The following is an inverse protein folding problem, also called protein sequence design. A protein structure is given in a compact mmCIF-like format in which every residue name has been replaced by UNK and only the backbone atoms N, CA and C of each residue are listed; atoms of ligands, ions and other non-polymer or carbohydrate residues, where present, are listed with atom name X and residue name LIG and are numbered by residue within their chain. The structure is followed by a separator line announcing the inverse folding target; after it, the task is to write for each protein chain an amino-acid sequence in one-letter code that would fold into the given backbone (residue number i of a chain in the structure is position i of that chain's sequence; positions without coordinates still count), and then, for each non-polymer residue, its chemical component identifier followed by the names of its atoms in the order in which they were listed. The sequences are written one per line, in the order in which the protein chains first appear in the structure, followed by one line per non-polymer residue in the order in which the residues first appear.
data_IF_968335518895
#
_entry.id   IF_968335518895
#
_cell.length_a   1.000
_cell.length_b   1.000
_cell.length_c   1.000
_cell.angle_alpha   90.00
_cell.angle_beta   90.00
_cell.angle_gamma   90.00
#
_symmetry.space_group_name_H-M   'P 1'
#
loop_
_entity.id
_entity.type
_entity.pdbx_description
1 polymer ?
#
# COMPACT_ATOMS: atom_id res chain seq x y z
N UNK A 1 46.85 -38.52 29.62
CA UNK A 1 46.24 -39.35 30.10
C UNK A 1 44.66 -39.14 29.20
N UNK A 2 44.22 -39.79 28.82
CA UNK A 2 43.01 -40.63 28.80
C UNK A 2 42.04 -40.92 28.84
N UNK A 3 41.10 -41.17 28.03
CA UNK A 3 39.97 -41.83 27.46
C UNK A 3 38.44 -41.51 27.21
N UNK A 4 38.23 -41.32 26.16
CA UNK A 4 37.41 -42.47 25.85
C UNK A 4 36.12 -42.87 26.05
N UNK A 5 35.07 -42.86 25.13
CA UNK A 5 34.07 -43.30 25.17
C UNK A 5 33.13 -42.10 24.57
N UNK A 6 32.13 -42.13 23.51
CA UNK A 6 31.27 -43.34 23.45
C UNK A 6 29.87 -43.12 23.40
N UNK A 7 29.40 -42.74 22.36
CA UNK A 7 27.20 -43.02 23.08
C UNK A 7 26.96 -42.56 21.75
N UNK A 8 26.63 -43.59 20.67
CA UNK A 8 25.66 -43.18 19.53
C UNK A 8 23.84 -43.72 20.07
N UNK A 9 23.20 -42.46 20.21
CA UNK A 9 21.65 -42.98 20.40
C UNK A 9 20.65 -42.82 19.27
N UNK A 10 20.40 -43.78 18.36
CA UNK A 10 19.31 -43.43 17.44
C UNK A 10 17.82 -43.48 17.62
N UNK A 11 16.79 -42.39 17.31
CA UNK A 11 15.58 -42.40 17.99
C UNK A 11 14.66 -42.20 17.07
N UNK A 12 14.41 -42.62 16.03
CA UNK A 12 13.12 -42.56 15.03
C UNK A 12 11.98 -42.66 15.79
N UNK A 13 11.45 -41.40 15.51
CA UNK A 13 9.73 -41.60 15.74
C UNK A 13 9.67 -40.84 14.56
N UNK A 14 8.41 -41.96 13.87
CA UNK A 14 7.15 -41.61 13.54
C UNK A 14 5.80 -41.06 13.69
N UNK A 15 5.56 -40.01 13.89
CA UNK A 15 3.99 -38.93 14.09
C UNK A 15 2.87 -39.29 12.56
N UNK A 16 1.96 -40.39 11.93
CA UNK A 16 0.95 -40.21 11.35
C UNK A 16 0.02 -39.34 12.31
N UNK A 17 0.02 -38.13 11.43
CA UNK A 17 -1.51 -37.30 11.59
C UNK A 17 -2.17 -37.25 10.41
N UNK A 18 -3.46 -38.28 10.59
CA UNK A 18 -4.30 -38.35 9.18
C UNK A 18 -5.30 -36.70 9.50
N UNK A 19 -5.30 -35.83 9.26
CA UNK A 19 -6.13 -34.78 8.70
C UNK A 19 -7.47 -34.96 7.95
N UNK A 20 -8.13 -35.44 8.42
CA UNK A 20 -9.79 -35.87 7.21
C UNK A 20 -10.13 -33.81 6.81
N UNK A 21 -10.06 -33.62 5.72
CA UNK A 21 -10.35 -32.20 5.21
C UNK A 21 -11.61 -32.86 3.88
N UNK A 22 -12.57 -33.11 4.49
CA UNK A 22 -14.21 -32.72 3.77
C UNK A 22 -14.75 -31.67 2.85
N UNK A 23 -14.40 -32.18 1.72
CA UNK A 23 -14.74 -31.38 0.65
C UNK A 23 -15.91 -32.21 0.10
N UNK A 24 -17.07 -31.45 -0.21
CA UNK A 24 -18.42 -31.82 -0.20
C UNK A 24 -17.85 -31.36 -1.82
N UNK A 25 -17.74 -32.43 -3.18
CA UNK A 25 -18.11 -32.36 -4.64
C UNK A 25 -19.39 -33.06 -4.76
N UNK A 26 -20.37 -32.02 -5.40
CA UNK A 26 -21.96 -32.65 -6.04
C UNK A 26 -21.74 -33.30 -7.19
N UNK A 27 -21.35 -34.58 -7.23
CA UNK A 27 -21.44 -35.40 -8.27
C UNK A 27 -23.12 -36.05 -8.56
N UNK A 28 -23.12 -35.27 -9.85
CA UNK A 28 -24.54 -35.71 -10.52
C UNK A 28 -24.27 -37.16 -11.03
N UNK A 29 -24.89 -38.30 -10.08
CA UNK A 29 -24.39 -39.47 -10.90
C UNK A 29 -25.89 -40.51 -11.86
N UNK A 30 -25.83 -40.24 -13.09
CA UNK A 30 -26.71 -40.61 -13.89
C UNK A 30 -26.57 -42.05 -13.65
N UNK A 31 -27.63 -43.21 -13.40
CA UNK A 31 -27.82 -44.37 -12.88
C UNK A 31 -28.52 -45.17 -14.43
N UNK A 32 -28.15 -45.78 -14.97
CA UNK A 32 -28.63 -46.55 -15.85
C UNK A 32 -29.51 -47.47 -15.62
N UNK A 33 -30.74 -47.86 -15.35
CA UNK A 33 -31.34 -48.90 -14.61
C UNK A 33 -31.90 -49.59 -16.60
N UNK A 34 -31.55 -50.47 -16.40
CA UNK A 34 -32.64 -51.33 -17.77
C UNK A 34 -33.17 -52.56 -17.27
N UNK A 35 -35.00 -51.68 -17.85
CA UNK A 35 -35.74 -52.34 -17.16
C UNK A 35 -36.70 -52.99 -18.73
N UNK A 36 -36.92 -53.99 -19.06
CA UNK A 36 -37.46 -55.08 -20.81
C UNK A 36 -39.20 -54.44 -20.36
N UNK A 37 -39.53 -54.20 -21.34
CA UNK A 37 -40.97 -54.60 -21.47
C UNK A 37 -41.53 -52.87 -22.83
N UNK A 38 -41.92 -53.77 -23.46
CA UNK A 38 -43.05 -53.13 -24.41
C UNK A 38 -43.17 -51.26 -24.87
N UNK A 39 -42.80 -51.44 -26.53
CA UNK A 39 -43.25 -50.48 -27.10
C UNK A 39 -44.04 -48.96 -26.59
N UNK A 40 -43.55 -47.60 -26.81
CA UNK A 40 -43.54 -46.76 -26.76
C UNK A 40 -42.67 -46.04 -27.40
N UNK A 41 -43.03 -45.17 -28.21
CA UNK A 41 -42.82 -44.31 -29.01
C UNK A 41 -41.83 -43.21 -28.41
N UNK A 42 -40.19 -43.41 -29.24
CA UNK A 42 -39.38 -42.57 -28.47
C UNK A 42 -39.43 -40.77 -29.31
N UNK A 43 -40.39 -40.34 -28.70
CA UNK A 43 -39.84 -38.83 -29.20
C UNK A 43 -38.60 -38.65 -28.77
N UNK A 44 -37.95 -38.01 -29.53
CA UNK A 44 -37.08 -37.30 -29.00
C UNK A 44 -36.44 -36.24 -28.95
N UNK A 45 -37.00 -35.70 -27.94
CA UNK A 45 -36.94 -33.86 -27.74
C UNK A 45 -35.77 -33.90 -27.66
N UNK A 46 -35.23 -33.59 -28.74
CA UNK A 46 -33.92 -32.48 -29.35
C UNK A 46 -33.74 -31.45 -28.18
N UNK A 47 -32.91 -31.32 -27.41
CA UNK A 47 -32.24 -30.36 -26.44
C UNK A 47 -32.00 -29.43 -27.63
N UNK A 48 -32.66 -27.98 -27.39
CA UNK A 48 -32.10 -26.56 -28.25
C UNK A 48 -30.65 -26.64 -27.96
N UNK A 49 -29.65 -27.17 -28.69
CA UNK A 49 -28.81 -26.31 -29.14
C UNK A 49 -28.86 -25.19 -29.19
N UNK A 50 -28.60 -24.24 -28.65
CA UNK A 50 -28.31 -22.56 -28.89
C UNK A 50 -27.66 -22.35 -30.33
N UNK A 51 -27.91 -22.35 -31.39
CA UNK A 51 -27.35 -22.35 -32.77
C UNK A 51 -27.34 -20.71 -31.94
N UNK A 52 -26.11 -20.47 -31.84
CA UNK A 52 -25.51 -19.30 -32.58
C UNK A 52 -25.50 -18.44 -33.69
N UNK A 53 -26.50 -18.26 -34.50
CA UNK A 53 -26.73 -17.82 -35.47
C UNK A 53 -25.93 -16.75 -36.04
N UNK A 54 -24.55 -17.29 -36.45
CA UNK A 54 -23.62 -15.94 -36.99
C UNK A 54 -24.09 -15.59 -38.18
N UNK A 55 -25.21 -14.69 -38.27
CA UNK A 55 -25.58 -13.96 -39.27
C UNK A 55 -24.61 -13.05 -39.65
N UNK A 56 -23.16 -13.90 -40.17
CA UNK A 56 -22.44 -12.83 -41.22
C UNK A 56 -22.82 -12.72 -42.68
N UNK A 57 -23.34 -11.76 -42.75
CA UNK A 57 -24.20 -11.34 -43.99
C UNK A 57 -23.32 -11.26 -44.93
N UNK A 58 -22.72 -12.44 -45.58
CA UNK A 58 -22.00 -12.58 -47.00
C UNK A 58 -23.38 -11.67 -48.00
N UNK A 59 -23.47 -10.76 -47.76
CA UNK A 59 -24.25 -10.37 -49.74
C UNK A 59 -23.71 -10.74 -50.62
N UNK A 60 -24.90 -11.03 -51.51
CA UNK A 60 -24.58 -11.49 -53.27
C UNK A 60 -23.27 -10.33 -53.48
N UNK A 61 -21.93 -11.01 -53.81
CA UNK A 61 -20.71 -9.94 -53.78
C UNK A 61 -19.39 -10.35 -53.12
N UNK A 62 -19.17 -10.44 -52.21
CA UNK A 62 -18.38 -10.85 -51.15
C UNK A 62 -17.03 -11.29 -52.14
N UNK A 63 -15.99 -10.88 -51.95
CA UNK A 63 -14.63 -10.74 -52.60
C UNK A 63 -14.43 -12.42 -52.15
N UNK A 64 -13.32 -12.80 -52.97
CA UNK A 64 -12.87 -14.23 -52.34
C UNK A 64 -12.42 -14.29 -51.06
N UNK A 65 -11.85 -12.53 -51.20
CA UNK A 65 -10.80 -12.85 -49.56
C UNK A 65 -11.37 -12.18 -48.90
N UNK A 66 -12.93 -11.72 -48.74
CA UNK A 66 -13.74 -11.70 -47.77
C UNK A 66 -14.06 -13.12 -46.75
N UNK A 67 -14.59 -13.98 -47.82
CA UNK A 67 -15.00 -15.25 -47.25
C UNK A 67 -13.65 -16.01 -46.75
N UNK A 68 -12.86 -15.74 -47.54
CA UNK A 68 -11.50 -16.68 -46.69
C UNK A 68 -11.28 -15.65 -45.66
N UNK A 69 -11.32 -14.84 -45.76
CA UNK A 69 -11.33 -14.15 -44.05
C UNK A 69 -12.55 -14.68 -43.06
N UNK A 70 -13.12 -14.85 -43.26
CA UNK A 70 -14.62 -15.11 -42.77
C UNK A 70 -14.40 -16.86 -42.25
N UNK A 71 -13.83 -17.78 -43.16
CA UNK A 71 -13.45 -18.56 -42.62
C UNK A 71 -12.90 -18.84 -41.54
N UNK A 72 -11.22 -18.09 -42.10
CA UNK A 72 -10.11 -17.92 -41.45
C UNK A 72 -10.39 -17.87 -40.29
N UNK A 73 -11.34 -16.22 -39.71
CA UNK A 73 -11.86 -16.12 -38.60
C UNK A 73 -12.62 -17.08 -37.67
N UNK A 74 -13.51 -17.62 -37.94
CA UNK A 74 -14.03 -18.64 -37.21
C UNK A 74 -13.43 -20.49 -37.21
N UNK A 75 -12.40 -20.73 -37.37
CA UNK A 75 -11.52 -21.62 -37.52
C UNK A 75 -10.59 -21.63 -36.46
N UNK A 76 -10.25 -20.01 -36.53
CA UNK A 76 -9.20 -19.77 -35.44
C UNK A 76 -9.38 -18.37 -34.91
N UNK A 77 -10.90 -18.60 -33.57
CA UNK A 77 -11.20 -17.22 -33.10
C UNK A 77 -9.92 -16.48 -32.53
N UNK A 78 -9.26 -17.60 -32.19
CA UNK A 78 -8.37 -17.04 -30.87
C UNK A 78 -7.37 -16.36 -31.76
N UNK A 79 -6.93 -16.13 -33.32
CA UNK A 79 -6.05 -15.41 -33.85
C UNK A 79 -6.39 -14.66 -34.96
N UNK A 80 -7.37 -13.97 -34.79
CA UNK A 80 -8.04 -13.05 -35.14
C UNK A 80 -7.20 -11.69 -34.26
N UNK A 81 -6.44 -10.75 -34.98
CA UNK A 81 -5.70 -10.07 -34.37
C UNK A 81 -6.23 -8.73 -35.19
N UNK A 82 -5.11 -7.52 -34.32
CA UNK A 82 -5.17 -6.18 -34.55
C UNK A 82 -4.05 -5.93 -35.23
N UNK A 83 -4.28 -4.95 -36.00
CA UNK A 83 -2.74 -4.55 -36.26
C UNK A 83 -2.38 -3.41 -35.46
N UNK A 84 -1.35 -3.13 -35.22
CA UNK A 84 -0.23 -2.18 -34.24
C UNK A 84 1.12 -1.78 -34.85
N UNK A 85 1.15 -0.99 -35.66
CA UNK A 85 2.53 0.15 -35.83
C UNK A 85 3.21 -1.36 -36.50
N UNK A 86 2.73 -2.55 -37.62
CA UNK A 86 4.03 -3.17 -38.60
C UNK A 86 4.04 -4.62 -37.43
N UNK A 87 3.14 -4.99 -36.60
CA UNK A 87 2.79 -6.29 -36.04
C UNK A 87 0.98 -6.30 -35.57
N UNK A 88 1.31 -7.29 -35.40
CA UNK A 88 -0.82 -7.80 -34.83
C UNK A 88 -0.40 -8.11 -33.49
N UNK A 89 -2.00 -7.72 -32.21
CA UNK A 89 -2.06 -8.70 -31.59
C UNK A 89 -3.17 -9.49 -31.74
N UNK A 90 -2.92 -10.65 -31.33
CA UNK A 90 -4.03 -11.31 -31.43
C UNK A 90 -4.72 -11.59 -30.27
N UNK A 91 -6.02 -12.04 -30.47
CA UNK A 91 -7.08 -12.27 -29.17
C UNK A 91 -6.47 -13.24 -28.51
N UNK A 92 -5.72 -14.30 -28.77
CA UNK A 92 -5.05 -15.13 -27.92
C UNK A 92 -4.15 -14.43 -27.02
N UNK A 93 -3.66 -12.89 -27.41
CA UNK A 93 -2.46 -11.81 -26.59
C UNK A 93 -1.02 -12.32 -27.12
N UNK A 94 -0.63 -13.26 -27.91
CA UNK A 94 0.40 -13.59 -29.25
C UNK A 94 0.13 -12.28 -29.68
N UNK A 95 1.22 -11.65 -30.13
CA UNK A 95 2.15 -10.69 -31.08
C UNK A 95 2.53 -11.47 -32.27
N UNK A 96 2.35 -11.03 -33.12
CA UNK A 96 2.90 -11.27 -34.49
C UNK A 96 3.56 -10.15 -35.67
N UNK A 97 4.75 -10.78 -36.00
CA UNK A 97 5.24 -9.82 -37.24
C UNK A 97 4.52 -9.52 -38.67
N UNK A 98 4.26 -8.76 -38.96
CA UNK A 98 3.98 -8.78 -40.24
C UNK A 98 5.25 -8.47 -41.41
N UNK A 99 5.34 -9.19 -42.36
CA UNK A 99 6.89 -8.91 -43.43
C UNK A 99 6.91 -7.20 -43.78
N UNK A 100 7.81 -7.08 -43.89
CA UNK A 100 8.19 -5.96 -44.90
C UNK A 100 7.32 -5.76 -45.81
N UNK A 101 7.00 -4.68 -46.46
CA UNK A 101 6.08 -4.42 -47.40
C UNK A 101 4.98 -5.41 -47.50
N UNK A 102 4.15 -6.38 -46.81
CA UNK A 102 3.39 -6.90 -46.97
C UNK A 102 1.93 -5.95 -47.22
N UNK A 103 0.79 -5.81 -47.59
CA UNK A 103 -0.15 -4.88 -48.09
C UNK A 103 -1.10 -4.95 -46.89
N UNK A 104 -0.82 -6.45 -46.16
CA UNK A 104 -1.86 -6.80 -44.74
C UNK A 104 -1.35 -5.88 -43.79
N UNK A 105 -0.12 -5.25 -43.97
CA UNK A 105 0.01 -3.90 -42.71
C UNK A 105 -0.62 -2.56 -42.68
N UNK A 106 -1.32 -2.50 -43.56
CA UNK A 106 -2.41 -1.19 -43.55
C UNK A 106 -3.96 -1.98 -43.52
N UNK A 107 -3.82 -2.99 -43.12
CA UNK A 107 -5.61 -3.88 -42.58
C UNK A 107 -5.46 -3.58 -41.30
N UNK A 108 -6.74 -2.72 -40.83
CA UNK A 108 -6.88 -2.92 -38.97
C UNK A 108 -6.84 -4.18 -38.76
N UNK A 109 -7.88 -5.07 -39.34
CA UNK A 109 -7.93 -6.53 -38.43
C UNK A 109 -7.69 -7.11 -39.89
N UNK A 110 -6.86 -8.77 -38.79
CA UNK A 110 -6.79 -9.77 -39.74
C UNK A 110 -7.11 -10.74 -39.22
N UNK A 111 -7.44 -11.80 -40.04
CA UNK A 111 -7.51 -13.60 -39.14
C UNK A 111 -6.62 -14.56 -39.97
N UNK A 112 -5.30 -14.49 -38.78
CA UNK A 112 -3.96 -15.29 -39.07
C UNK A 112 -4.29 -16.64 -38.78
N UNK A 113 -4.54 -17.37 -40.35
CA UNK A 113 -4.55 -18.78 -40.99
C UNK A 113 -3.46 -19.29 -40.66
N UNK A 114 -2.22 -18.77 -40.51
CA UNK A 114 -0.60 -19.68 -40.46
C UNK A 114 0.20 -18.19 -39.80
N UNK A 115 0.51 -18.56 -38.59
CA UNK A 115 2.11 -18.19 -38.05
C UNK A 115 2.66 -19.30 -37.31
N UNK A 116 4.16 -18.67 -37.22
CA UNK A 116 5.36 -19.19 -36.95
C UNK A 116 5.67 -18.61 -35.90
N UNK A 117 6.31 -19.44 -35.03
CA UNK A 117 7.72 -19.13 -33.81
C UNK A 117 8.46 -19.39 -34.33
N UNK A 118 9.53 -18.24 -34.97
CA UNK A 118 10.83 -18.67 -34.97
C UNK A 118 11.79 -19.28 -33.56
N UNK A 119 12.76 -20.51 -33.75
CA UNK A 119 13.05 -20.68 -32.79
C UNK A 119 14.31 -19.59 -31.69
N UNK A 120 14.45 -18.95 -30.49
CA UNK A 120 14.84 -17.69 -30.32
C UNK A 120 14.56 -16.22 -30.24
N UNK A 121 13.14 -16.47 -30.85
CA UNK A 121 12.06 -14.87 -31.04
C UNK A 121 10.66 -15.12 -30.22
N UNK A 122 10.92 -13.49 -29.81
CA UNK A 122 9.74 -13.43 -28.61
C UNK A 122 8.41 -13.34 -29.37
N UNK A 123 8.96 -12.99 -30.79
CA UNK A 123 7.44 -12.37 -31.57
C UNK A 123 7.26 -14.01 -32.85
N UNK A 124 5.64 -13.85 -32.54
CA UNK A 124 5.43 -15.01 -33.83
C UNK A 124 5.68 -14.08 -34.99
N UNK A 125 5.78 -14.89 -36.05
CA UNK A 125 5.68 -14.25 -37.81
C UNK A 125 3.87 -14.61 -38.22
N UNK A 126 3.73 -14.04 -38.81
CA UNK A 126 2.42 -14.30 -39.68
C UNK A 126 2.74 -14.57 -41.13
N UNK A 127 2.47 -15.72 -41.38
CA UNK A 127 2.86 -16.94 -42.85
C UNK A 127 1.71 -16.76 -44.21
N UNK A 128 0.66 -16.36 -43.22
CA UNK A 128 -0.79 -16.41 -44.06
C UNK A 128 -2.24 -15.90 -42.95
N UNK A 129 -2.56 -14.60 -43.87
CA UNK A 129 -3.32 -14.19 -42.56
C UNK A 129 -4.53 -14.02 -44.06
N UNK A 130 -5.48 -13.11 -43.80
CA UNK A 130 -6.56 -12.69 -44.37
C UNK A 130 -7.36 -11.22 -43.98
N UNK A 131 -7.61 -10.13 -44.83
CA UNK A 131 -8.26 -8.87 -43.92
C UNK A 131 -9.78 -9.43 -43.70
N UNK A 132 -9.68 -8.95 -42.29
CA UNK A 132 -11.52 -8.74 -41.89
C UNK A 132 -11.90 -7.61 -41.26
N UNK A 133 -13.24 -7.43 -41.22
CA UNK A 133 -13.38 -6.06 -40.28
C UNK A 133 -13.65 -6.49 -38.71
N UNK A 134 -13.86 -5.41 -38.04
CA UNK A 134 -14.31 -5.39 -36.69
C UNK A 134 -15.56 -6.48 -36.30
N UNK A 135 -16.58 -6.26 -37.13
CA UNK A 135 -18.00 -6.53 -37.11
C UNK A 135 -17.72 -8.46 -37.57
N UNK A 136 -16.73 -9.00 -38.16
CA UNK A 136 -16.45 -10.27 -38.43
C UNK A 136 -15.73 -10.80 -36.95
N UNK A 137 -14.74 -10.33 -36.83
CA UNK A 137 -14.41 -10.39 -35.43
C UNK A 137 -14.80 -10.52 -34.12
N UNK A 138 -15.69 -9.80 -34.09
CA UNK A 138 -16.93 -9.95 -33.34
C UNK A 138 -17.69 -11.52 -33.04
N UNK A 139 -18.14 -11.39 -34.28
CA UNK A 139 -18.75 -12.39 -34.58
C UNK A 139 -18.20 -13.60 -34.30
N UNK A 140 -16.61 -13.65 -34.95
CA UNK A 140 -16.62 -14.97 -35.01
C UNK A 140 -15.41 -15.39 -33.71
N UNK A 141 -15.41 -14.22 -33.10
CA UNK A 141 -14.75 -14.17 -31.39
C UNK A 141 -16.02 -13.70 -30.31
N UNK A 142 -17.03 -14.01 -30.50
CA UNK A 142 -17.83 -13.33 -29.57
C UNK A 142 -17.98 -14.35 -28.36
N UNK A 143 -17.55 -15.35 -28.60
CA UNK A 143 -17.13 -16.03 -26.82
C UNK A 143 -16.27 -15.47 -26.20
N UNK A 144 -15.38 -14.63 -26.48
CA UNK A 144 -14.06 -14.01 -26.07
C UNK A 144 -14.34 -12.49 -25.85
N UNK A 145 -15.30 -12.11 -26.23
CA UNK A 145 -16.23 -10.52 -25.74
C UNK A 145 -15.98 -10.44 -24.52
N UNK A 146 -15.47 -9.82 -23.36
CA UNK A 146 -15.60 -9.35 -22.29
C UNK A 146 -15.74 -7.67 -22.16
N UNK A 147 -16.42 -7.29 -20.86
CA UNK A 147 -16.45 -6.02 -20.82
C UNK A 147 -16.79 -6.25 -19.49
N UNK A 148 -15.28 -5.10 -18.73
CA UNK A 148 -15.18 -5.29 -17.36
C UNK A 148 -14.71 -3.52 -16.85
N UNK A 149 -15.09 -3.66 -15.63
CA UNK A 149 -15.29 -2.20 -14.97
C UNK A 149 -13.70 -2.16 -14.37
N UNK A 150 -12.40 -1.14 -14.51
CA UNK A 150 -11.07 -0.95 -14.20
C UNK A 150 -11.49 -0.30 -13.15
N UNK A 151 -11.01 -0.43 -12.14
CA UNK A 151 -11.09 0.64 -11.17
C UNK A 151 -9.53 0.68 -10.38
N UNK A 152 -8.50 1.17 -10.79
CA UNK A 152 -7.36 1.29 -9.86
C UNK A 152 -6.75 2.99 -9.98
N UNK A 153 -5.56 2.71 -8.67
CA UNK A 153 -4.85 4.08 -8.29
C UNK A 153 -3.43 4.35 -9.95
N UNK A 154 -4.24 5.27 -10.62
CA UNK A 154 -2.99 5.72 -11.57
C UNK A 154 -3.54 7.57 -11.77
N UNK A 155 -2.04 7.66 -12.26
CA UNK A 155 -1.66 9.60 -12.62
C UNK A 155 -1.65 10.15 -10.80
N UNK A 156 -2.00 9.70 -9.63
CA UNK A 156 -2.12 9.73 -8.97
C UNK A 156 -3.79 10.23 -8.37
N UNK A 157 -4.51 9.86 -9.20
CA UNK A 157 -5.96 9.41 -8.33
C UNK A 157 -6.72 8.39 -9.05
N UNK A 158 -8.03 7.95 -8.43
CA UNK A 158 -8.28 6.92 -8.93
C UNK A 158 -9.11 6.67 -10.33
N UNK A 159 -8.39 5.87 -10.83
CA UNK A 159 -9.25 5.75 -12.15
C UNK A 159 -10.02 4.80 -12.33
N UNK A 160 -11.40 4.68 -13.02
CA UNK A 160 -12.33 4.23 -13.10
C UNK A 160 -12.48 3.99 -14.90
N UNK A 161 -12.70 3.13 -15.45
CA UNK A 161 -13.15 2.80 -16.72
C UNK A 161 -14.01 1.63 -16.86
N UNK A 162 -14.73 1.55 -18.18
CA UNK A 162 -15.15 0.14 -18.49
C UNK A 162 -14.39 -0.03 -19.80
N UNK A 163 -13.74 -0.97 -20.05
CA UNK A 163 -13.36 -1.65 -21.00
C UNK A 163 -14.00 -2.17 -21.36
N UNK A 164 -13.78 -2.66 -22.70
CA UNK A 164 -14.57 -3.81 -24.05
C UNK A 164 -13.59 -4.38 -24.11
N UNK A 165 -13.05 -5.70 -24.30
CA UNK A 165 -12.39 -6.51 -24.55
C UNK A 165 -12.88 -7.89 -25.45
N UNK A 166 -12.05 -8.18 -26.70
CA UNK A 166 -12.04 -9.59 -27.60
C UNK A 166 -10.69 -10.25 -27.08
N UNK A 167 -11.05 -10.37 -26.37
CA UNK A 167 -9.68 -11.13 -25.16
C UNK A 167 -8.90 -10.34 -25.28
N UNK A 168 -7.67 -10.52 -25.93
CA UNK A 168 -6.24 -9.65 -25.30
C UNK A 168 -6.70 -8.44 -26.18
N UNK A 169 -7.45 -8.27 -26.97
CA UNK A 169 -7.68 -7.20 -27.34
C UNK A 169 -8.66 -6.03 -26.68
N UNK A 170 -7.60 -4.71 -26.77
CA UNK A 170 -9.13 -3.72 -26.24
C UNK A 170 -9.81 -2.79 -27.58
N UNK A 171 -11.18 -3.57 -27.48
CA UNK A 171 -12.13 -2.97 -28.18
C UNK A 171 -12.07 -0.89 -28.28
N UNK A 172 -12.71 -1.26 -26.85
CA UNK A 172 -13.36 0.18 -26.34
C UNK A 172 -12.89 0.70 -25.18
N UNK A 173 -12.68 1.83 -24.78
CA UNK A 173 -12.60 2.21 -23.32
C UNK A 173 -13.54 3.57 -23.26
N UNK A 174 -14.29 3.59 -21.99
CA UNK A 174 -15.02 4.27 -21.90
C UNK A 174 -15.06 5.30 -20.10
N UNK A 175 -15.28 6.06 -20.49
CA UNK A 175 -15.20 6.58 -18.72
C UNK A 175 -16.02 5.65 -17.47
N UNK A 176 -15.81 5.45 -16.49
CA UNK A 176 -17.08 4.84 -15.73
C UNK A 176 -17.13 6.07 -14.59
N UNK A 177 -18.47 6.21 -14.90
CA UNK A 177 -18.62 7.70 -14.06
C UNK A 177 -19.17 6.83 -12.50
N UNK A 178 -19.84 5.65 -12.25
CA UNK A 178 -20.35 5.20 -10.82
C UNK A 178 -19.97 3.82 -10.73
N UNK A 179 -18.60 4.24 -10.35
CA UNK A 179 -18.11 3.07 -10.10
C UNK A 179 -18.24 2.09 -8.70
N UNK A 180 -18.42 0.90 -8.49
CA UNK A 180 -18.61 0.28 -7.02
C UNK A 180 -18.48 1.22 -5.68
N UNK A 181 -18.62 1.49 -4.67
CA UNK A 181 -17.63 1.80 -3.49
C UNK A 181 -16.59 0.39 -3.35
N UNK A 182 -16.88 -0.43 -3.57
CA UNK A 182 -15.35 -1.65 -3.08
C UNK A 182 -14.19 -1.55 -4.15
N UNK A 183 -14.77 -1.20 -5.49
CA UNK A 183 -13.75 -1.26 -6.39
C UNK A 183 -12.55 0.07 -5.61
N UNK A 184 -13.30 1.16 -5.72
CA UNK A 184 -13.20 2.64 -5.47
C UNK A 184 -12.35 2.85 -4.49
N UNK A 185 -12.69 1.75 -3.32
CA UNK A 185 -12.33 1.84 -1.83
C UNK A 185 -10.98 0.94 -2.23
N UNK A 186 -10.68 0.02 -2.83
CA UNK A 186 -9.84 -0.60 -3.22
C UNK A 186 -8.40 0.05 -3.82
N UNK A 187 -8.57 0.80 -5.02
CA UNK A 187 -8.12 1.89 -5.65
C UNK A 187 -7.40 3.15 -4.26
N UNK A 188 -8.06 3.62 -3.55
CA UNK A 188 -7.87 4.52 -2.74
C UNK A 188 -6.31 3.77 -1.60
N UNK A 189 -6.34 2.06 -1.35
CA UNK A 189 -5.70 1.61 -0.92
C UNK A 189 -4.57 1.45 -1.32
N UNK A 190 -4.66 1.15 -2.84
CA UNK A 190 -3.50 0.98 -3.85
C UNK A 190 -2.45 2.37 -3.72
N UNK A 191 -3.38 3.57 -3.97
CA UNK A 191 -2.88 4.90 -3.32
C UNK A 191 -2.10 5.21 -2.22
N UNK A 192 -2.73 4.96 -1.41
CA UNK A 192 -2.06 4.65 -0.02
C UNK A 192 -0.64 4.17 -0.03
N UNK A 193 -0.92 2.70 -0.73
CA UNK A 193 0.36 2.20 -0.36
C UNK A 193 1.23 2.62 -1.47
N UNK A 194 0.90 3.06 -2.59
CA UNK A 194 2.32 3.78 -3.44
C UNK A 194 2.74 5.22 -2.82
N UNK A 195 2.09 6.16 -2.72
CA UNK A 195 2.30 7.26 -2.30
C UNK A 195 2.12 7.42 -0.87
N UNK A 196 2.06 6.91 0.06
CA UNK A 196 2.05 7.14 1.35
C UNK A 196 0.59 7.60 1.98
N UNK A 197 0.49 7.32 3.37
CA UNK A 197 0.00 8.04 4.17
C UNK A 197 -0.01 9.64 3.98
N UNK A 198 1.13 10.08 3.47
CA UNK A 198 1.11 11.95 3.45
C UNK A 198 -0.24 12.37 2.20
N UNK A 199 -0.70 11.59 2.04
CA UNK A 199 -2.17 11.74 1.03
C UNK A 199 -3.14 12.19 2.27
N UNK A 200 -3.07 11.57 3.37
CA UNK A 200 -3.94 12.17 4.54
C UNK A 200 -3.78 13.64 5.09
N UNK A 201 -4.66 14.31 5.51
CA UNK A 201 -4.42 15.69 6.33
C UNK A 201 -3.69 15.43 7.56
N UNK A 202 -2.18 15.66 7.40
CA UNK A 202 -1.38 15.91 8.40
C UNK A 202 -1.45 17.62 9.69
N UNK A 203 -2.18 17.72 9.96
CA UNK A 203 -1.81 18.98 10.80
C UNK A 203 -0.12 18.64 11.65
N UNK A 204 0.16 19.48 12.42
CA UNK A 204 1.56 19.86 13.21
C UNK A 204 1.07 18.74 14.44
N UNK A 205 -0.33 18.74 15.05
CA UNK A 205 -0.81 18.33 16.60
C UNK A 205 -1.17 16.40 16.14
N UNK A 206 -1.55 16.26 14.96
CA UNK A 206 -1.04 15.03 14.03
C UNK A 206 0.11 14.27 14.05
N UNK A 207 0.73 14.86 13.56
CA UNK A 207 2.20 14.23 13.69
C UNK A 207 3.09 14.16 15.13
N UNK A 208 2.88 15.59 15.76
CA UNK A 208 3.37 14.99 17.57
C UNK A 208 2.33 14.03 18.08
N UNK A 209 1.37 13.70 18.00
CA UNK A 209 0.34 12.29 18.57
C UNK A 209 1.45 11.04 18.00
N UNK A 210 1.22 11.11 16.67
CA UNK A 210 1.98 9.74 16.22
C UNK A 210 3.46 9.21 16.70
N UNK A 211 3.96 10.92 16.93
CA UNK A 211 5.49 10.32 17.75
C UNK A 211 5.38 9.97 18.67
N UNK A 212 4.40 10.63 19.97
CA UNK A 212 3.88 9.93 20.75
C UNK A 212 3.56 8.46 21.25
N UNK A 213 3.00 8.18 20.10
CA UNK A 213 2.23 6.77 20.11
C UNK A 213 3.15 5.98 20.09
N UNK A 214 4.52 6.63 18.80
CA UNK A 214 5.28 5.52 19.00
C UNK A 214 6.30 5.12 19.92
N UNK A 215 6.86 6.37 20.73
CA UNK A 215 7.58 6.48 21.71
C UNK A 215 6.92 5.46 22.75
N UNK A 216 5.28 5.53 22.72
CA UNK A 216 4.79 5.15 23.80
C UNK A 216 4.87 3.43 23.60
N UNK A 217 4.60 3.07 21.91
CA UNK A 217 4.68 1.72 21.59
C UNK A 217 6.43 1.35 21.85
N UNK A 218 6.92 1.69 21.33
CA UNK A 218 8.33 1.37 21.76
C UNK A 218 8.93 1.23 23.20
N UNK A 219 8.27 1.76 24.03
CA UNK A 219 9.22 1.84 25.25
C UNK A 219 8.10 0.90 26.38
N UNK A 220 6.67 0.75 26.18
CA UNK A 220 5.72 0.26 27.00
C UNK A 220 5.09 -1.29 26.14
N UNK A 221 5.17 -0.96 24.92
CA UNK A 221 4.16 -2.18 23.80
C UNK A 221 3.09 -1.70 24.38
N UNK A 222 2.35 -3.27 24.46
CA UNK A 222 1.09 -3.08 24.39
C UNK A 222 0.27 -2.50 25.88
N UNK A 223 -0.66 -1.73 26.22
CA UNK A 223 -1.91 -1.67 25.07
C UNK A 223 -1.65 -0.34 23.77
N UNK A 224 -0.17 0.11 23.79
CA UNK A 224 -0.36 1.33 22.72
C UNK A 224 -0.07 0.82 21.86
N UNK A 225 -0.20 1.24 20.62
CA UNK A 225 -0.57 1.16 19.32
C UNK A 225 0.92 1.04 18.25
N UNK A 226 1.36 0.16 17.64
CA UNK A 226 2.16 0.51 16.30
C UNK A 226 1.57 1.40 15.64
N UNK A 227 2.40 2.44 15.22
CA UNK A 227 1.56 3.42 14.25
C UNK A 227 3.24 3.68 13.24
N UNK A 228 4.14 2.76 13.21
CA UNK A 228 4.81 2.22 11.71
C UNK A 228 3.71 2.03 10.75
N UNK A 229 4.13 3.01 9.53
CA UNK A 229 3.36 2.75 8.27
C UNK A 229 2.83 1.20 7.64
N UNK A 230 3.52 0.43 8.04
CA UNK A 230 3.35 -0.84 7.71
C UNK A 230 1.92 -1.52 8.92
N UNK A 231 1.81 -0.93 10.34
CA UNK A 231 1.38 -1.51 11.07
C UNK A 231 -0.37 -0.59 10.82
N UNK A 232 -0.06 0.66 10.67
CA UNK A 232 -1.01 1.58 10.15
C UNK A 232 -1.77 0.97 8.70
N UNK A 233 -1.02 0.46 7.82
CA UNK A 233 -1.66 -0.39 5.90
C UNK A 233 -2.48 -1.58 7.18
N UNK A 234 -1.49 -2.29 8.14
CA UNK A 234 -2.80 -3.63 8.53
C UNK A 234 -4.07 -3.19 9.18
N UNK A 235 -3.95 -1.77 9.71
CA UNK A 235 -5.35 -1.89 10.54
C UNK A 235 -5.63 -0.71 9.87
N UNK A 236 -6.05 -0.28 8.57
CA UNK A 236 -6.72 0.71 8.05
C UNK A 236 -7.96 0.96 8.65
N UNK A 237 -8.57 -0.38 8.77
CA UNK A 237 -10.02 -0.14 8.75
C UNK A 237 -10.47 0.70 10.14
N UNK A 238 -9.40 0.47 11.08
CA UNK A 238 -9.91 0.36 12.83
C UNK A 238 -9.46 2.12 12.62
N UNK A 239 -8.90 2.82 11.65
CA UNK A 239 -8.47 4.10 11.71
C UNK A 239 -8.97 5.16 10.91
N UNK A 240 -8.82 4.68 9.65
CA UNK A 240 -9.83 5.59 8.30
C UNK A 240 -11.09 5.58 8.58
N UNK A 241 -11.62 4.20 8.77
CA UNK A 241 -13.25 4.38 8.56
C UNK A 241 -13.94 5.17 9.54
N UNK A 242 -14.49 5.63 9.30
CA UNK A 242 -15.88 5.72 8.29
C UNK A 242 -15.12 6.09 6.89
N UNK A 243 -14.32 7.41 6.68
CA UNK A 243 -14.08 8.61 6.07
C UNK A 243 -13.57 7.83 4.56
N UNK A 244 -12.33 6.36 4.96
CA UNK A 244 -12.24 6.04 3.96
C UNK A 244 -13.34 5.63 2.89
N UNK A 245 -13.96 4.98 3.52
CA UNK A 245 -15.60 4.39 2.92
C UNK A 245 -16.38 5.16 1.67
N UNK A 246 -16.05 6.54 2.42
CA UNK A 246 -16.96 7.47 1.73
C UNK A 246 -15.77 8.37 0.73
N UNK A 247 -14.84 7.77 0.43
CA UNK A 247 -14.00 8.55 -0.69
C UNK A 247 -13.84 8.30 -0.98
N UNK A 248 -14.06 8.84 -2.66
CA UNK A 248 -14.12 8.49 -4.29
C UNK A 248 -12.59 8.91 -5.06
N UNK A 249 -12.25 9.67 -4.55
CA UNK A 249 -11.16 10.79 -4.97
C UNK A 249 -9.85 10.82 -4.26
N UNK A 250 -8.23 11.06 -4.32
CA UNK A 250 -7.48 11.70 -3.88
C UNK A 250 -7.66 12.61 -3.00
N UNK A 251 -8.73 13.74 -3.76
CA UNK A 251 -8.87 15.17 -2.96
C UNK A 251 -9.44 14.68 -1.86
N UNK A 252 -10.35 13.27 -1.68
CA UNK A 252 -10.91 13.37 -0.47
C UNK A 252 -10.34 12.68 0.93
N UNK A 253 -9.00 11.82 -0.03
CA UNK A 253 -8.28 11.84 1.19
C UNK A 253 -7.84 12.49 1.74
N UNK A 254 -7.08 13.47 0.84
CA UNK A 254 -6.81 14.95 1.42
C UNK A 254 -7.38 15.78 2.85
N UNK A 255 -8.73 15.43 3.13
CA UNK A 255 -9.67 15.70 3.64
C UNK A 255 -9.89 15.05 5.18
N UNK A 256 -9.42 13.73 4.79
CA UNK A 256 -9.30 13.11 6.06
C UNK A 256 -8.07 13.41 7.44
N UNK A 257 -8.62 13.37 8.40
CA UNK A 257 -7.86 13.92 9.01
C UNK A 257 -7.42 12.68 10.17
N UNK A 258 -5.82 12.98 9.82
CA UNK A 258 -4.61 11.52 10.60
C UNK A 258 -4.81 12.19 12.00
N UNK A 259 -5.02 12.86 12.55
CA UNK A 259 -5.27 12.96 14.07
C UNK A 259 -6.40 12.60 14.91
N UNK A 260 -7.52 12.47 14.17
CA UNK A 260 -9.13 11.91 14.39
C UNK A 260 -8.83 10.28 14.28
N UNK A 261 -8.21 9.73 13.12
CA UNK A 261 -7.64 8.38 12.84
C UNK A 261 -6.95 8.05 13.93
N UNK A 262 -5.93 8.54 13.84
CA UNK A 262 -4.82 8.12 15.13
C UNK A 262 -5.41 7.85 16.97
N UNK A 263 -6.68 8.91 16.67
CA UNK A 263 -7.13 9.06 17.91
C UNK A 263 -7.98 7.18 18.47
N UNK A 264 -8.41 6.84 17.27
CA UNK A 264 -9.02 5.52 17.43
C UNK A 264 -8.47 4.60 17.57
N UNK A 265 -7.14 5.07 17.79
CA UNK A 265 -6.05 3.82 17.77
C UNK A 265 -5.67 3.50 19.26
N UNK A 266 -6.34 4.61 19.82
CA UNK A 266 -5.91 4.85 21.47
C UNK A 266 -6.25 3.71 22.07
N UNK A 267 -5.60 3.15 23.27
CA UNK A 267 -5.81 1.68 24.06
C UNK A 267 -6.94 2.74 25.25
N UNK A 268 -8.12 3.01 24.29
CA UNK A 268 -9.81 3.58 25.09
C UNK A 268 -9.92 2.09 26.33
N UNK A 269 -10.22 1.00 25.82
CA UNK A 269 -10.49 -0.40 25.97
C UNK A 269 -10.00 -0.73 27.60
N UNK A 270 -9.04 0.12 27.85
CA UNK A 270 -7.79 -0.79 28.88
C UNK A 270 -7.98 1.01 30.34
N UNK A 271 -8.65 1.98 29.22
CA UNK A 271 -8.39 3.24 30.35
C UNK A 271 -7.11 3.69 29.94
N UNK A 272 -6.16 3.21 29.25
CA UNK A 272 -4.59 3.67 29.59
C UNK A 272 -4.35 5.20 28.04
N UNK A 273 -5.50 5.35 27.43
CA UNK A 273 -5.87 6.24 27.02
C UNK A 273 -5.79 7.43 27.56
N UNK A 274 -6.32 7.38 28.84
CA UNK A 274 -6.10 8.63 29.39
C UNK A 274 -4.79 9.47 30.02
N UNK A 275 -4.05 8.38 30.09
CA UNK A 275 -2.75 8.67 30.85
C UNK A 275 -1.58 8.90 29.47
N UNK A 276 -1.95 9.17 28.37
CA UNK A 276 -0.95 9.83 27.31
C UNK A 276 -0.83 11.10 27.52
N UNK A 277 -0.93 11.96 28.27
CA UNK A 277 -0.23 13.05 28.39
C UNK A 277 0.18 13.33 29.91
N UNK A 278 -0.05 12.22 30.52
CA UNK A 278 1.05 11.88 31.83
C UNK A 278 2.16 10.80 31.18
N UNK A 279 2.48 10.22 30.49
CA UNK A 279 3.27 9.25 30.34
C UNK A 279 4.13 9.59 28.82
N UNK A 280 3.89 10.64 28.04
CA UNK A 280 3.96 11.10 27.01
C UNK A 280 3.64 12.47 27.00
N UNK A 281 4.23 13.79 27.73
CA UNK A 281 3.93 15.01 27.65
C UNK A 281 3.88 15.49 26.52
N UNK A 282 3.04 16.46 25.88
CA UNK A 282 3.84 17.32 25.11
C UNK A 282 4.76 18.35 25.11
N UNK A 283 4.69 18.84 26.46
CA UNK A 283 5.61 19.86 27.08
C UNK A 283 6.31 19.62 28.70
N UNK A 284 7.07 19.88 28.79
CA UNK A 284 7.73 19.99 30.35
C UNK A 284 8.01 20.96 30.71
N UNK A 285 7.51 20.79 32.30
CA UNK A 285 7.41 22.54 33.07
C UNK A 285 8.73 22.28 33.62
N UNK A 286 10.13 23.08 32.96
CA UNK A 286 11.08 23.62 33.75
C UNK A 286 11.07 24.37 34.68
N UNK A 287 12.48 24.34 35.85
CA UNK A 287 12.52 25.01 36.90
C UNK A 287 12.16 26.86 36.75
N UNK A 288 12.16 27.32 35.77
CA UNK A 288 12.12 28.62 35.15
C UNK A 288 10.75 28.91 35.04
N UNK A 289 9.89 27.78 35.21
CA UNK A 289 8.38 28.47 34.91
C UNK A 289 8.18 28.17 33.62
N UNK A 290 8.97 27.75 32.84
CA UNK A 290 8.63 27.93 30.79
C UNK A 290 8.44 26.18 30.78
N UNK A 291 7.01 26.27 30.06
CA UNK A 291 7.25 24.68 29.60
C UNK A 291 7.82 24.54 27.90
N UNK A 292 8.50 23.80 27.87
CA UNK A 292 9.40 23.23 27.14
C UNK A 292 8.57 22.10 26.10
N UNK A 293 8.77 22.21 24.77
CA UNK A 293 8.41 21.11 23.93
C UNK A 293 8.99 19.86 24.42
N UNK A 294 8.47 19.03 24.17
CA UNK A 294 9.70 17.74 24.13
C UNK A 294 9.18 16.68 22.61
N UNK A 295 10.60 17.18 22.23
CA UNK A 295 10.50 16.33 20.56
C UNK A 295 10.58 14.60 20.71
N UNK A 296 9.74 14.11 20.41
CA UNK A 296 9.08 12.94 20.33
C UNK A 296 9.68 11.56 18.70
N UNK A 297 10.44 13.04 17.75
CA UNK A 297 10.67 12.30 16.18
C UNK A 297 11.75 11.09 16.15
N UNK A 298 12.47 10.95 17.24
CA UNK A 298 13.11 9.95 17.51
C UNK A 298 12.41 8.55 18.63
N UNK A 299 11.95 7.60 18.30
CA UNK A 299 10.68 6.73 19.42
C UNK A 299 11.36 6.65 20.73
N UNK A 300 12.82 6.21 20.76
CA UNK A 300 14.11 6.08 21.29
C UNK A 300 14.28 6.74 22.02
N UNK A 301 14.38 8.04 21.91
CA UNK A 301 15.73 8.81 22.59
C UNK A 301 14.68 10.23 22.54
N UNK A 302 13.55 10.93 23.58
CA UNK A 302 12.94 11.93 22.86
C UNK A 302 14.18 13.16 23.78
N UNK A 303 13.78 14.08 23.33
CA UNK A 303 14.47 15.40 23.34
C UNK A 303 14.29 16.59 24.01
N UNK A 304 14.65 17.09 24.40
CA UNK A 304 14.31 18.83 25.58
C UNK A 304 15.46 19.75 25.11
N UNK A 305 15.24 20.06 24.26
CA UNK A 305 15.72 21.70 23.67
C UNK A 305 15.37 22.71 24.29
N UNK A 306 16.44 23.17 25.79
CA UNK A 306 16.07 24.33 26.36
C UNK A 306 17.40 25.36 26.96
N UNK A 307 17.02 26.49 27.41
CA UNK A 307 18.02 27.06 27.56
C UNK A 307 18.40 26.49 28.91
N UNK A 308 20.15 26.64 29.06
CA UNK A 308 21.00 25.67 30.27
C UNK A 308 20.27 26.81 31.55
N UNK A 309 20.28 28.13 31.39
CA UNK A 309 19.65 28.86 32.68
C UNK A 309 18.37 28.74 33.22
N UNK A 310 17.39 28.11 32.52
CA UNK A 310 16.28 27.91 32.39
C UNK A 310 15.74 26.35 33.70
N UNK A 311 17.33 25.94 33.77
CA UNK A 311 17.46 24.56 34.12
C UNK A 311 18.02 24.41 35.36
N UNK A 312 18.79 25.55 35.97
CA UNK A 312 19.38 25.63 37.18
C UNK A 312 18.64 25.40 38.20
N UNK A 313 19.19 24.72 39.26
CA UNK A 313 18.67 24.38 40.76
C UNK A 313 17.97 22.93 40.45
N UNK A 314 17.68 22.45 38.94
CA UNK A 314 17.43 20.74 38.75
C UNK A 314 18.52 20.32 39.20
N UNK A 315 18.49 19.09 39.58
CA UNK A 315 19.48 17.91 40.07
C UNK A 315 18.98 16.91 39.22
N UNK A 316 17.86 16.58 39.27
CA UNK A 316 17.57 15.40 38.15
C UNK A 316 17.11 15.39 37.06
N UNK A 317 16.96 15.01 35.90
CA UNK A 317 17.10 14.49 34.36
C UNK A 317 15.29 14.22 34.36
N UNK A 318 15.41 15.19 33.96
CA UNK A 318 13.46 15.36 33.20
C UNK A 318 13.49 14.01 32.74
N UNK A 319 12.10 13.24 33.20
CA UNK A 319 11.79 11.84 32.87
C UNK A 319 10.22 11.81 31.62
N UNK A 320 10.05 11.18 30.73
CA UNK A 320 8.85 10.41 30.39
C UNK A 320 8.50 9.01 30.63
N UNK A 321 7.59 8.45 30.62
CA UNK A 321 7.45 7.50 30.69
C UNK A 321 8.73 6.26 31.46
N UNK A 322 9.31 6.78 32.22
CA UNK A 322 10.34 6.37 33.50
C UNK A 322 11.22 6.70 32.47
N UNK A 323 11.82 6.83 31.59
CA UNK A 323 12.84 7.01 30.54
C UNK A 323 13.23 8.67 30.37
N UNK A 324 14.54 8.82 31.04
CA UNK A 324 15.63 9.68 31.09
C UNK A 324 15.38 10.72 29.86
N UNK A 325 14.67 12.25 29.56
CA UNK A 325 14.90 13.07 28.38
C UNK A 325 16.26 13.03 27.76
N UNK A 326 16.59 13.20 26.66
CA UNK A 326 18.05 13.81 26.07
C UNK A 326 18.12 15.38 26.58
N UNK A 327 18.81 15.73 26.95
CA UNK A 327 18.55 17.30 26.98
C UNK A 327 19.53 18.26 25.99
N UNK A 328 18.95 18.69 25.28
CA UNK A 328 19.72 19.58 24.75
C UNK A 328 19.98 20.90 25.40
N UNK A 329 20.92 21.26 25.93
CA UNK A 329 21.17 22.71 26.50
C UNK A 329 21.71 23.94 25.91
N UNK A 330 20.35 24.64 25.43
CA UNK A 330 21.09 25.61 24.73
C UNK A 330 21.52 27.09 25.48
N UNK A 331 22.79 27.81 24.73
CA UNK A 331 23.03 29.43 25.25
C UNK A 331 22.12 30.34 25.00
N UNK A 332 22.16 31.01 25.77
CA UNK A 332 20.68 32.46 25.63
C UNK A 332 20.26 32.79 24.32
N UNK A 333 21.46 32.43 23.18
CA UNK A 333 21.07 33.25 21.72
C UNK A 333 20.24 31.39 21.07
N UNK A 334 20.28 30.28 22.07
CA UNK A 334 19.42 29.34 21.45
C UNK A 334 20.14 28.53 20.60
N UNK A 335 21.64 28.43 20.62
CA UNK A 335 22.50 27.45 19.98
C UNK A 335 23.15 26.19 21.00
N UNK A 336 23.18 25.44 20.49
CA UNK A 336 23.85 24.01 20.87
C UNK A 336 24.70 24.26 22.14
N UNK A 337 24.66 24.36 22.95
CA UNK A 337 26.09 24.37 24.08
C UNK A 337 26.50 23.07 24.53
N UNK A 338 25.40 21.65 25.54
CA UNK A 338 25.94 20.56 25.53
C UNK A 338 24.75 19.98 25.13
N UNK A 339 24.85 18.59 25.62
CA UNK A 339 23.98 17.33 25.43
C UNK A 339 24.42 16.51 26.34
N UNK A 340 22.86 16.32 27.86
CA UNK A 340 23.11 15.22 28.34
C UNK A 340 21.72 14.99 28.97
N UNK A 341 21.84 13.31 29.16
CA UNK A 341 21.20 12.43 29.71
C UNK A 341 20.79 12.55 31.38
N UNK A 342 22.39 13.03 31.98
CA UNK A 342 22.62 13.29 33.17
C UNK A 342 22.95 14.21 33.81
N UNK A 343 21.78 14.93 33.96
CA UNK A 343 21.81 16.30 34.66
C UNK A 343 22.76 16.51 35.27
N UNK A 344 22.80 15.76 36.42
CA UNK A 344 23.69 15.67 37.80
C UNK A 344 25.08 15.22 37.62
N UNK A 345 25.16 14.52 36.59
CA UNK A 345 26.57 14.57 36.04
C UNK A 345 27.44 15.73 35.11
N UNK A 346 26.08 16.13 34.61
CA UNK A 346 26.54 17.69 33.66
C UNK A 346 26.98 18.57 34.88
N UNK A 347 26.20 18.54 35.38
CA UNK A 347 26.35 20.20 36.58
C UNK A 347 27.70 20.21 37.43
N UNK A 348 28.32 18.81 37.68
CA UNK A 348 29.64 18.50 38.37
C UNK A 348 30.52 18.43 37.73
N UNK A 349 30.34 18.06 36.37
CA UNK A 349 31.59 17.79 35.20
C UNK A 349 31.97 18.33 33.92
N UNK A 350 30.83 18.90 33.23
CA UNK A 350 30.71 19.47 31.84
C UNK A 350 30.37 20.85 32.29
N UNK A 351 29.66 21.37 33.00
CA UNK A 351 28.74 22.95 33.35
C UNK A 351 30.20 23.75 33.43
N UNK A 352 31.33 23.50 34.00
CA UNK A 352 32.33 23.92 33.98
C UNK A 352 33.38 25.00 33.04
N UNK A 353 32.95 23.69 31.99
CA UNK A 353 33.65 24.43 30.50
C UNK A 353 32.51 25.07 29.87
N UNK A 354 31.49 24.56 29.79
CA UNK A 354 30.56 25.46 29.33
C UNK A 354 30.53 26.95 29.47
N UNK A 355 30.19 26.95 30.95
CA UNK A 355 30.11 28.18 31.35
C UNK A 355 31.64 29.03 31.11
N UNK A 356 32.58 28.49 31.24
CA UNK A 356 34.33 29.18 30.65
C UNK A 356 33.81 29.83 29.51
N UNK A 357 33.01 29.22 28.70
CA UNK A 357 32.95 29.48 27.21
C UNK A 357 32.15 30.97 26.94
N UNK A 358 30.78 30.38 27.86
CA UNK A 358 29.25 31.23 27.01
C UNK A 358 29.14 32.04 28.14
N UNK A 359 30.30 32.59 29.37
CA UNK A 359 30.46 33.83 29.98
C UNK A 359 30.98 34.86 29.67
N UNK A 360 31.88 34.43 28.43
CA UNK A 360 32.81 35.48 27.86
C UNK A 360 31.71 35.84 26.87
N UNK A 361 31.02 35.44 26.08
CA UNK A 361 30.03 35.32 25.09
C UNK A 361 29.00 36.08 25.30
N UNK A 362 28.20 36.15 26.58
CA UNK A 362 27.02 36.49 26.97
C UNK A 362 26.99 37.07 28.42
N UNK A 363 28.01 37.59 28.40
CA UNK A 363 28.36 38.33 29.74
C UNK A 363 27.24 39.26 31.05
N UNK A 364 26.17 39.16 29.95
CA UNK A 364 24.87 39.99 30.53
C UNK A 364 23.82 38.67 31.42
N UNK A 365 24.25 37.58 31.07
CA UNK A 365 23.48 36.28 31.08
C UNK A 365 24.14 36.22 33.11
N UNK A 366 23.50 35.28 34.10
CA UNK A 366 23.90 35.20 35.15
C UNK A 366 24.71 33.83 34.70
N UNK A 367 26.15 33.35 35.41
CA UNK A 367 26.85 32.54 35.40
C UNK A 367 27.18 31.98 36.16
N UNK A 368 26.42 31.18 37.74
CA UNK A 368 26.95 30.83 38.63
C UNK A 368 27.70 29.80 39.08
N UNK A 369 28.55 29.63 40.01
CA UNK A 369 29.39 28.84 40.13
C UNK A 369 28.91 27.07 40.14
N UNK A 370 27.88 27.24 41.07
CA UNK A 370 26.84 25.77 41.23
C UNK A 370 25.62 26.29 40.88
N UNK A 371 25.84 25.66 40.06
CA UNK A 371 23.94 25.48 38.49
C UNK A 371 23.11 24.59 39.79
N UNK A 372 23.68 23.48 40.29
CA UNK A 372 22.62 22.59 40.62
C UNK A 372 22.03 23.23 42.25
N UNK A 373 22.19 24.68 42.18
CA UNK A 373 21.45 25.57 43.73
C UNK A 373 21.66 26.92 42.94
N UNK A 374 21.24 26.88 42.14
CA UNK A 374 21.03 28.49 41.28
C UNK A 374 19.64 28.70 41.60
N UNK A 375 19.62 29.82 41.39
CA UNK A 375 18.06 30.39 40.86
C UNK A 375 17.66 29.98 39.26
N UNK A 376 16.62 29.47 38.37
CA UNK A 376 16.66 29.28 37.44
C UNK A 376 15.78 30.55 36.42
N UNK A 377 16.61 31.08 35.60
CA UNK A 377 15.81 31.85 34.87
C UNK A 377 15.89 31.98 33.32
N UNK A 378 15.11 32.73 33.03
CA UNK A 378 15.20 33.34 31.61
C UNK A 378 15.61 34.73 31.07
N UNK A 379 16.45 35.53 32.00
CA UNK A 379 16.20 36.21 31.66
C UNK A 379 17.94 36.71 31.88
N UNK A 380 18.13 38.43 31.98
CA UNK A 380 19.20 38.88 31.45
C UNK A 380 19.62 39.66 33.37
N UNK A 381 20.53 39.70 33.51
CA UNK A 381 20.70 40.09 35.06
C UNK A 381 20.89 41.25 35.78
N UNK A 382 20.56 42.58 34.83
CA UNK A 382 19.83 43.54 34.96
C UNK A 382 18.11 43.89 34.69
N UNK A 383 18.06 42.40 34.16
CA UNK A 383 16.02 42.08 34.43
C UNK A 383 15.79 41.66 35.67
N UNK A 384 16.89 41.10 36.31
CA UNK A 384 16.84 40.01 37.59
C UNK A 384 16.60 41.04 38.84
N UNK A 385 17.60 41.92 38.44
CA UNK A 385 17.75 42.97 40.07
C UNK A 385 16.19 44.28 39.73
N UNK A 386 15.70 43.87 38.88
CA UNK A 386 14.01 44.69 38.74
C UNK A 386 13.11 44.25 39.62
#
# INVERSE_FOLDING_TARGET
GGGAGGGAGAGAGAGAGAGAGAGAGAGAGAGVGVGAGTEAEVGVEAGTEAEVGVEAGVGPGASDDHVAGLVAALAFPERIARADGGSCLMVSGTRAELRDGSPLRSAPWLAVAVADRPVGKGHARVQLAAVVDEGIARAAAGALLDERDEVHWAEGDVVARRVERLGAIELAVRPLRDAGPALVRAALLEGLRQEGFGLLRWTPEAVVLRQRLAFLHVRLGEPWPDVSDDALHARVDDWLEPELGRARRRSDLGRIDAREGLRRLLPWASGEAGRLDELAPERIAVPSGSRIRVDYADPEQPVLAVKLQEMFGLQESPAVAGVPVLVHLLSPAGRPAAVTADLASFWRDGYRGVRAELRGRYPKHPWPEDPATAEPTRHTNARLRR
#
